data_IF_664572086134
#
_entry.id   IF_664572086134
#
_cell.length_a   1.000
_cell.length_b   1.000
_cell.length_c   1.000
_cell.angle_alpha   90.00
_cell.angle_beta   90.00
_cell.angle_gamma   90.00
#
_symmetry.space_group_name_H-M   'P 1'
#
loop_
_entity.id
_entity.type
_entity.pdbx_description
1 polymer ?
#
# COMPACT_ATOMS: atom_id res chain seq x y z
N UNK A 1 -16.56 -8.96 -29.60
CA UNK A 1 -16.26 -7.94 -28.56
C UNK A 1 -16.55 -8.58 -27.44
N UNK A 2 -15.99 -9.69 -26.55
CA UNK A 2 -16.79 -9.48 -25.34
C UNK A 2 -17.06 -8.68 -24.33
N UNK A 3 -18.44 -8.49 -24.38
CA UNK A 3 -17.87 -7.38 -23.03
C UNK A 3 -17.07 -8.03 -21.71
N UNK A 4 -16.59 -7.43 -20.96
CA UNK A 4 -16.19 -7.74 -19.82
C UNK A 4 -16.90 -8.09 -19.21
N UNK A 5 -16.74 -9.47 -18.68
CA UNK A 5 -17.84 -10.37 -17.37
C UNK A 5 -17.82 -9.01 -16.80
N UNK A 6 -19.44 -8.59 -16.51
CA UNK A 6 -19.67 -7.82 -15.49
C UNK A 6 -18.73 -7.40 -14.52
N UNK A 7 -17.70 -6.35 -14.74
CA UNK A 7 -16.69 -6.23 -13.97
C UNK A 7 -17.11 -6.33 -12.58
N UNK A 8 -17.59 -6.71 -11.54
CA UNK A 8 -17.27 -6.69 -10.04
C UNK A 8 -16.72 -5.72 -9.77
N UNK A 9 -16.97 -4.41 -9.47
CA UNK A 9 -15.83 -3.32 -8.90
C UNK A 9 -15.12 -4.48 -7.73
N UNK A 10 -13.65 -4.67 -7.28
CA UNK A 10 -13.32 -4.84 -6.45
C UNK A 10 -14.20 -4.16 -4.82
N UNK A 11 -14.17 -5.10 -4.24
CA UNK A 11 -14.73 -4.19 -2.84
C UNK A 11 -13.60 -3.78 -2.22
N UNK A 12 -13.25 -2.42 -2.23
CA UNK A 12 -11.79 -1.99 -1.68
C UNK A 12 -12.60 -1.92 -0.01
N UNK A 13 -11.36 -1.76 0.59
CA UNK A 13 -11.48 -1.98 2.21
C UNK A 13 -11.83 -0.47 2.98
N UNK A 14 -11.57 -0.03 2.13
CA UNK A 14 -11.51 1.61 2.69
C UNK A 14 -11.97 2.82 1.51
N UNK A 15 -12.34 3.80 1.77
CA UNK A 15 -12.49 4.90 1.19
C UNK A 15 -11.09 5.17 0.45
N UNK A 16 -10.62 5.54 0.78
CA UNK A 16 -8.97 5.65 0.60
C UNK A 16 -8.63 4.94 -0.38
N UNK A 17 -8.56 3.48 -0.14
CA UNK A 17 -7.85 2.92 -1.35
C UNK A 17 -9.42 2.76 -2.38
N UNK A 18 -10.45 3.10 -2.52
CA UNK A 18 -11.59 3.36 -3.46
C UNK A 18 -11.03 4.48 -4.04
N UNK A 19 -10.20 5.62 -3.13
CA UNK A 19 -9.99 6.97 -4.17
C UNK A 19 -9.05 6.99 -4.59
N UNK A 20 -7.94 5.79 -4.34
CA UNK A 20 -6.94 5.73 -4.99
C UNK A 20 -7.11 4.95 -6.49
N UNK A 21 -7.83 3.96 -6.01
CA UNK A 21 -7.97 3.13 -7.56
C UNK A 21 -8.90 3.99 -8.52
N UNK A 22 -9.79 5.18 -7.73
CA UNK A 22 -10.56 6.01 -9.20
C UNK A 22 -9.56 6.49 -9.84
N UNK A 23 -8.76 7.31 -9.23
CA UNK A 23 -7.25 7.96 -9.59
C UNK A 23 -6.59 7.22 -10.80
N UNK A 24 -6.57 6.46 -9.93
CA UNK A 24 -5.70 5.32 -11.11
C UNK A 24 -6.54 5.08 -12.36
N UNK A 25 -7.90 4.84 -12.17
CA UNK A 25 -8.95 4.52 -13.23
C UNK A 25 -8.83 5.66 -14.22
N UNK A 26 -8.90 6.23 -13.58
CA UNK A 26 -8.97 7.98 -14.15
C UNK A 26 -7.77 8.48 -15.03
N UNK A 27 -6.65 7.67 -14.79
CA UNK A 27 -5.90 8.19 -15.40
C UNK A 27 -5.44 7.35 -16.49
N UNK A 28 -5.99 6.27 -16.90
CA UNK A 28 -5.46 5.50 -17.90
C UNK A 28 -5.24 4.19 -17.46
N UNK A 29 -4.95 4.10 -15.78
CA UNK A 29 -3.46 3.16 -15.60
C UNK A 29 -3.78 1.45 -15.39
N UNK A 30 -3.79 0.72 -15.85
CA UNK A 30 -4.05 -0.41 -15.10
C UNK A 30 -3.15 -1.10 -13.71
N UNK A 31 -3.91 -1.51 -13.16
CA UNK A 31 -3.61 -1.87 -11.67
C UNK A 31 -4.05 -3.27 -11.40
N UNK A 32 -3.28 -3.87 -10.47
CA UNK A 32 -3.04 -4.77 -9.14
C UNK A 32 -4.13 -4.38 -8.18
N UNK A 33 -5.14 -4.80 -7.89
CA UNK A 33 -5.50 -4.71 -6.55
C UNK A 33 -5.74 -6.03 -6.08
N UNK A 34 -5.05 -6.34 -4.55
CA UNK A 34 -4.38 -7.64 -3.87
C UNK A 34 -4.39 -8.71 -4.99
N UNK A 35 -3.49 -8.57 -6.13
CA UNK A 35 -3.78 -9.30 -7.02
C UNK A 35 -2.25 -10.45 -7.39
N UNK A 36 -1.33 -9.97 -6.72
CA UNK A 36 -0.39 -10.70 -6.26
C UNK A 36 0.18 -10.87 -4.41
N UNK A 37 0.72 -11.84 -4.42
CA UNK A 37 1.31 -12.44 -3.46
C UNK A 37 3.22 -11.91 -3.49
N UNK A 38 3.67 -11.10 -2.68
CA UNK A 38 4.79 -11.16 -2.25
C UNK A 38 5.47 -12.14 -0.84
N UNK A 39 6.33 -12.92 -0.64
CA UNK A 39 6.83 -13.83 -0.67
C UNK A 39 8.10 -12.75 0.47
N UNK A 40 8.51 -12.65 1.81
CA UNK A 40 8.98 -11.91 2.73
C UNK A 40 9.40 -13.32 3.63
N UNK A 41 10.27 -12.94 4.47
CA UNK A 41 10.64 -14.16 5.78
C UNK A 41 10.83 -13.36 6.86
N UNK A 42 9.62 -13.56 7.41
CA UNK A 42 10.23 -13.35 9.30
C UNK A 42 10.64 -13.66 10.04
N UNK A 43 11.65 -13.20 10.48
CA UNK A 43 12.13 -14.60 11.27
C UNK A 43 11.60 -15.32 12.12
N UNK A 44 11.78 -16.18 12.22
CA UNK A 44 11.16 -18.19 12.55
C UNK A 44 10.13 -18.40 11.39
N UNK A 45 9.82 -17.74 10.77
CA UNK A 45 8.71 -17.74 10.02
C UNK A 45 8.28 -17.24 8.70
N UNK A 46 8.07 -18.02 7.67
CA UNK A 46 7.90 -17.41 6.39
C UNK A 46 6.02 -16.68 5.82
N UNK A 47 6.36 -15.61 5.42
CA UNK A 47 5.21 -14.94 5.46
C UNK A 47 4.65 -14.26 3.99
N UNK A 48 4.01 -14.08 3.57
CA UNK A 48 2.80 -13.25 2.22
C UNK A 48 2.95 -11.93 2.19
N UNK A 49 3.19 -10.91 1.16
CA UNK A 49 2.47 -10.06 1.54
C UNK A 49 1.79 -10.14 0.32
N UNK A 50 0.70 -9.21 0.64
CA UNK A 50 -0.10 -8.96 -0.86
C UNK A 50 -0.42 -7.33 -0.28
N UNK A 51 0.65 -6.66 -1.84
CA UNK A 51 0.41 -5.05 -1.72
C UNK A 51 -1.02 -4.88 -2.37
N UNK A 52 -1.95 -3.99 -1.54
CA UNK A 52 -2.88 -3.15 -1.89
C UNK A 52 -3.00 -3.05 -3.40
N UNK A 53 -2.19 -1.72 -4.22
CA UNK A 53 -1.57 -1.56 -5.34
C UNK A 53 -0.81 -2.12 -5.97
N UNK A 54 -0.22 -2.51 -6.96
CA UNK A 54 0.82 -2.86 -8.00
C UNK A 54 0.54 -3.11 -9.36
N UNK A 55 1.89 -2.80 -10.04
CA UNK A 55 1.85 -2.45 -11.50
C UNK A 55 2.45 -3.34 -12.21
N UNK A 56 2.28 -3.80 -13.03
CA UNK A 56 3.04 -5.29 -13.88
C UNK A 56 4.14 -4.40 -14.52
N UNK A 57 5.15 -4.53 -14.47
CA UNK A 57 6.81 -4.71 -15.05
C UNK A 57 6.44 -3.17 -14.25
N UNK A 58 6.40 -2.69 -13.17
CA UNK A 58 6.82 -1.62 -12.64
C UNK A 58 6.99 -2.02 -11.00
N UNK A 59 8.16 -1.46 -10.46
CA UNK A 59 8.60 -1.74 -8.96
C UNK A 59 7.86 -1.16 -8.26
N UNK A 60 7.37 0.11 -8.23
CA UNK A 60 6.54 0.70 -7.34
C UNK A 60 5.22 -0.11 -6.76
N UNK A 61 4.95 0.33 -5.62
CA UNK A 61 3.85 -0.32 -4.92
C UNK A 61 3.04 0.76 -4.21
N UNK A 62 2.13 0.65 -3.88
CA UNK A 62 1.33 2.22 -3.64
C UNK A 62 0.07 0.94 -2.44
N UNK A 63 0.52 1.91 -0.96
CA UNK A 63 -0.03 1.33 -0.01
C UNK A 63 -0.62 2.74 0.80
N UNK A 64 -2.13 2.36 0.82
CA UNK A 64 -2.80 3.62 1.58
C UNK A 64 -3.00 2.93 2.88
N UNK A 65 -2.62 3.82 3.40
CA UNK A 65 -2.69 3.36 5.50
C UNK A 65 -3.63 4.79 5.86
N UNK A 66 -4.96 4.58 6.46
CA UNK A 66 -5.65 4.76 7.55
C UNK A 66 -5.12 4.66 8.40
N UNK A 67 -4.48 3.38 9.23
CA UNK A 67 -3.76 3.53 10.19
C UNK A 67 -2.81 1.95 9.30
N UNK A 68 -1.99 2.15 10.88
CA UNK A 68 -0.43 1.12 10.48
C UNK A 68 -1.02 -0.06 12.14
N UNK A 69 -2.33 -1.25 11.57
CA UNK A 69 -2.66 -2.11 12.83
C UNK A 69 -3.36 -1.41 13.59
N UNK A 70 -3.20 -2.33 14.80
CA UNK A 70 -3.94 -1.20 16.04
C UNK A 70 -5.13 -1.62 16.18
N UNK A 71 -5.72 -0.68 16.95
CA UNK A 71 -7.03 -1.06 17.74
C UNK A 71 -7.93 0.31 16.66
N UNK A 72 -9.26 -0.21 16.12
CA UNK A 72 -9.95 0.95 15.79
C UNK A 72 -11.56 -0.01 15.61
N UNK A 73 -12.56 1.17 15.90
CA UNK A 73 -13.95 0.56 16.06
C UNK A 73 -14.16 0.04 14.75
N UNK A 74 -14.18 -1.01 14.74
CA UNK A 74 -16.11 -1.37 13.63
C UNK A 74 -16.98 -0.74 13.32
N UNK A 75 -17.68 -1.06 12.19
CA UNK A 75 -18.81 -0.26 11.91
C UNK A 75 -19.79 -0.31 13.49
N UNK A 76 -19.96 -1.56 14.10
CA UNK A 76 -20.60 -1.90 15.26
C UNK A 76 -20.11 -1.97 16.74
N UNK A 77 -19.19 -0.69 16.71
CA UNK A 77 -18.16 -0.01 17.85
C UNK A 77 -17.52 -1.34 18.30
N UNK A 78 -17.25 -2.32 17.85
CA UNK A 78 -16.43 -3.44 18.46
C UNK A 78 -14.80 -3.10 17.47
N UNK A 79 -13.95 -3.65 19.18
CA UNK A 79 -12.09 -2.95 18.55
C UNK A 79 -12.16 -3.89 17.31
N UNK A 80 -11.45 -3.93 16.49
CA UNK A 80 -10.94 -4.40 15.47
C UNK A 80 -9.40 -4.16 15.24
N UNK A 81 -8.67 -5.15 14.56
CA UNK A 81 -7.31 -5.00 14.07
C UNK A 81 -7.12 -5.60 15.83
N UNK A 82 -5.50 -6.13 16.25
CA UNK A 82 -5.02 -6.41 17.03
C UNK A 82 -3.93 -5.90 18.50
N UNK A 83 -4.14 -4.88 18.06
CA UNK A 83 -4.14 -4.11 19.09
C UNK A 83 -1.99 -3.39 18.65
N UNK A 84 -1.94 -3.16 19.65
CA UNK A 84 -0.57 -2.76 19.59
C UNK A 84 0.48 -3.22 19.16
N UNK A 85 0.58 -4.88 19.40
CA UNK A 85 1.89 -5.72 18.62
C UNK A 85 1.10 -6.46 17.39
N UNK A 86 0.12 -5.71 16.82
CA UNK A 86 -0.38 -5.58 15.47
C UNK A 86 0.03 -4.60 14.74
N UNK A 87 -0.23 -3.75 15.06
CA UNK A 87 0.71 -2.36 14.67
C UNK A 87 2.67 -2.36 14.66
N UNK A 88 2.50 -2.51 15.67
CA UNK A 88 4.38 -3.26 15.67
C UNK A 88 4.70 -4.17 14.57
N UNK A 89 4.04 -5.08 14.36
CA UNK A 89 4.16 -6.11 13.32
C UNK A 89 4.08 -5.82 12.10
N UNK A 90 3.08 -4.68 11.63
CA UNK A 90 2.85 -4.12 10.67
C UNK A 90 3.92 -3.46 9.77
N UNK A 91 4.13 -2.62 10.77
CA UNK A 91 5.82 -1.65 10.40
C UNK A 91 6.77 -2.38 10.38
N UNK A 92 6.99 -3.57 11.25
CA UNK A 92 8.39 -4.71 10.98
C UNK A 92 8.53 -5.46 9.81
N UNK A 93 7.04 -5.83 8.82
CA UNK A 93 6.65 -5.92 7.99
C UNK A 93 7.04 -5.30 6.51
N UNK A 94 7.16 -3.94 6.48
CA UNK A 94 7.47 -2.97 5.34
C UNK A 94 8.65 -2.91 5.95
N UNK A 95 9.47 -3.08 7.05
CA UNK A 95 10.56 -3.13 6.87
C UNK A 95 11.49 -4.28 6.35
N UNK A 96 10.97 -5.20 6.26
CA UNK A 96 11.56 -6.33 6.15
C UNK A 96 11.31 -6.48 4.87
N UNK A 97 10.11 -6.06 4.25
CA UNK A 97 10.32 -6.27 2.58
C UNK A 97 11.26 -5.26 2.35
N UNK A 98 11.60 -3.92 2.47
CA UNK A 98 12.71 -3.28 1.65
C UNK A 98 14.03 -4.17 2.32
N UNK A 99 14.57 -4.47 3.19
CA UNK A 99 15.58 -5.83 3.17
C UNK A 99 15.57 -6.70 2.66
N UNK A 100 14.37 -7.03 2.13
CA UNK A 100 14.55 -8.86 1.67
C UNK A 100 14.52 -7.94 0.00
N UNK A 101 13.66 -7.21 -0.57
CA UNK A 101 13.22 -7.18 -1.63
C UNK A 101 13.68 -5.38 -1.62
N UNK A 102 14.75 -5.07 -2.15
CA UNK A 102 15.56 -3.89 -1.99
C UNK A 102 14.84 -3.15 -3.44
N UNK A 103 14.40 -3.39 -4.55
CA UNK A 103 14.11 -3.20 -5.55
C UNK A 103 13.09 -2.85 -5.68
N UNK A 104 12.19 -2.85 -4.75
CA UNK A 104 10.45 -2.77 -4.28
C UNK A 104 10.79 -1.23 -3.78
N UNK A 105 9.74 -0.23 -4.60
CA UNK A 105 9.65 1.15 -4.17
C UNK A 105 8.28 0.62 -3.46
N UNK A 106 7.83 1.19 -2.39
CA UNK A 106 6.97 0.62 -1.38
C UNK A 106 6.48 2.42 -1.08
N UNK A 107 5.81 2.48 -1.42
CA UNK A 107 5.01 4.50 -1.21
C UNK A 107 3.94 4.23 -0.44
N UNK A 108 3.51 4.92 0.54
CA UNK A 108 2.78 5.32 1.46
C UNK A 108 1.42 6.35 1.44
N UNK A 109 0.26 6.25 1.21
CA UNK A 109 -0.63 7.47 0.94
C UNK A 109 -1.04 7.37 2.35
N UNK A 110 -0.95 8.18 3.48
CA UNK A 110 -1.55 8.17 4.63
C UNK A 110 -3.02 8.91 4.72
N UNK A 111 -4.00 8.31 5.16
CA UNK A 111 -4.75 9.79 5.26
C UNK A 111 -4.65 10.67 6.08
N UNK A 112 -4.07 10.91 7.08
CA UNK A 112 -3.43 11.48 7.96
C UNK A 112 -1.80 11.36 8.57
N UNK A 113 -0.95 12.07 7.83
CA UNK A 113 0.84 11.46 8.21
C UNK A 113 1.09 12.12 9.22
N UNK A 114 0.06 13.26 10.31
CA UNK A 114 0.60 13.68 11.30
C UNK A 114 0.31 12.65 12.55
N UNK A 115 -0.32 10.93 11.92
CA UNK A 115 -0.99 10.60 13.34
C UNK A 115 0.32 9.66 13.91
N UNK A 116 0.58 9.93 15.21
CA UNK A 116 1.75 9.44 15.80
C UNK A 116 1.34 7.59 15.87
N UNK A 117 2.49 7.03 15.65
CA UNK A 117 2.79 5.80 15.23
C UNK A 117 2.14 4.99 16.25
N UNK A 118 2.26 5.25 18.10
CA UNK A 118 1.53 4.96 18.54
C UNK A 118 0.90 5.96 19.76
N UNK A 119 -0.23 5.92 20.76
CA UNK A 119 -0.59 7.26 21.69
C UNK A 119 1.10 7.48 22.08
N UNK A 120 1.04 9.20 22.27
CA UNK A 120 1.78 9.91 22.85
C UNK A 120 3.44 9.91 22.11
N UNK A 121 3.56 8.66 20.71
CA UNK A 121 4.59 9.03 20.12
C UNK A 121 4.82 10.64 19.91
N UNK A 122 6.67 10.46 19.31
CA UNK A 122 7.25 11.93 19.12
C UNK A 122 6.95 11.74 17.45
N UNK A 123 7.22 10.40 16.92
CA UNK A 123 6.90 9.72 15.53
C UNK A 123 5.68 9.76 15.18
N UNK A 124 5.76 10.58 13.50
CA UNK A 124 3.90 10.40 12.85
C UNK A 124 4.52 9.15 12.19
N UNK A 125 3.14 9.05 11.36
CA UNK A 125 3.44 8.14 10.26
C UNK A 125 4.41 8.69 9.32
N UNK A 126 4.09 9.68 8.55
CA UNK A 126 5.20 10.04 8.14
C UNK A 126 6.37 10.45 7.71
N UNK A 127 6.86 10.54 9.83
CA UNK A 127 8.15 10.66 9.88
C UNK A 127 8.89 9.22 9.79
N UNK A 128 8.22 7.95 10.19
CA UNK A 128 8.16 6.88 10.26
C UNK A 128 8.43 6.01 9.10
N UNK A 129 7.77 6.82 7.80
CA UNK A 129 8.15 6.17 6.30
C UNK A 129 9.37 6.97 5.92
N UNK A 130 9.36 8.15 6.01
CA UNK A 130 10.84 8.81 6.01
C UNK A 130 12.31 8.33 6.46
N UNK A 131 12.06 8.10 7.62
CA UNK A 131 12.68 7.50 8.40
C UNK A 131 13.65 6.02 7.97
N UNK A 132 12.32 5.38 7.51
CA UNK A 132 12.91 4.34 7.27
C UNK A 132 12.75 4.46 5.36
N UNK A 133 12.73 5.44 4.83
CA UNK A 133 13.50 5.48 3.66
C UNK A 133 12.29 5.28 2.36
N UNK A 134 10.81 5.51 3.42
CA UNK A 134 9.85 5.22 1.90
C UNK A 134 9.16 6.41 1.44
N UNK A 135 8.66 6.58 0.53
CA UNK A 135 8.20 8.19 -0.15
C UNK A 135 7.06 7.72 0.37
N UNK A 136 6.23 9.15 0.67
CA UNK A 136 4.58 8.65 1.05
C UNK A 136 3.87 10.09 0.63
N UNK A 137 2.45 10.01 0.99
CA UNK A 137 2.02 11.21 0.38
C UNK A 137 0.49 11.02 1.51
N UNK A 138 -0.13 12.25 1.36
CA UNK A 138 -1.29 12.51 2.50
C UNK A 138 -2.34 12.59 1.93
N UNK A 139 -4.02 12.05 1.98
CA UNK A 139 -5.16 11.83 0.99
C UNK A 139 -5.21 11.28 -0.12
N UNK A 140 -4.05 12.25 -0.95
CA UNK A 140 -4.59 11.33 -2.54
C UNK A 140 -2.92 10.87 -3.48
N UNK A 141 -3.11 10.27 -4.02
CA UNK A 141 -2.00 9.88 -5.09
C UNK A 141 -1.37 11.12 -5.50
N UNK A 142 -0.21 11.43 -5.32
CA UNK A 142 0.24 12.74 -5.82
C UNK A 142 0.47 12.39 -7.90
N UNK A 143 0.43 13.56 -8.45
CA UNK A 143 0.53 13.45 -10.20
C UNK A 143 1.64 12.89 -10.56
N UNK A 144 2.41 13.16 -10.22
CA UNK A 144 3.81 13.19 -10.17
C UNK A 144 3.96 11.12 -9.95
N UNK A 145 3.82 10.49 -9.47
CA UNK A 145 3.39 8.84 -8.97
C UNK A 145 3.01 8.50 -9.99
N UNK A 146 1.96 9.06 -10.65
CA UNK A 146 0.90 8.64 -11.57
C UNK A 146 1.64 8.71 -12.68
N UNK A 147 2.68 9.64 -13.30
CA UNK A 147 3.50 10.26 -14.30
C UNK A 147 4.69 9.01 -14.32
N UNK A 148 5.17 8.41 -13.05
CA UNK A 148 6.50 7.88 -12.59
C UNK A 148 5.70 6.00 -13.26
N UNK A 149 4.54 6.25 -13.09
CA UNK A 149 4.25 4.58 -13.10
C UNK A 149 4.27 4.80 -14.20
N UNK A 150 3.10 5.35 -14.82
CA UNK A 150 3.10 5.68 -16.58
C UNK A 150 4.71 5.28 -17.49
N UNK A 151 5.10 5.71 -16.79
CA UNK A 151 6.98 5.84 -17.28
C UNK A 151 7.08 4.40 -17.32
N UNK A 152 7.39 4.03 -16.24
CA UNK A 152 7.36 2.59 -16.55
C UNK A 152 6.55 1.45 -17.39
N UNK A 153 5.17 1.38 -17.52
CA UNK A 153 4.24 0.84 -18.39
C UNK A 153 4.57 0.79 -19.49
N UNK A 154 5.38 2.28 -20.12
CA UNK A 154 5.49 2.48 -21.69
C UNK A 154 6.53 1.95 -21.81
N UNK A 155 7.42 1.38 -21.13
CA UNK A 155 8.83 0.64 -21.65
C UNK A 155 8.35 -0.39 -22.08
N UNK A 156 9.15 -1.06 -23.15
CA UNK A 156 8.91 -2.39 -24.38
C UNK A 156 9.18 -3.27 -22.83
N UNK A 157 8.50 -4.30 -22.62
CA UNK A 157 8.71 -5.15 -22.03
C UNK A 157 9.86 -6.33 -22.75
N UNK A 158 10.87 -6.37 -21.61
CA UNK A 158 12.19 -6.72 -21.88
C UNK A 158 11.28 -8.50 -22.08
N UNK A 159 12.24 -9.01 -23.41
CA UNK A 159 11.63 -10.38 -23.68
C UNK A 159 12.94 -11.12 -23.05
N UNK A 160 11.94 -12.31 -22.39
CA UNK A 160 13.10 -12.90 -21.72
C UNK A 160 13.24 -14.28 -22.93
#
# INVERSE_FOLDING_TARGET
MSKPALSIEPEYRSKLEKDVAEKLAAAGVEFGYESQNIRYTVPAREAKYLPDFSFEGCPIIVEPKGRFGGNYKGALGKRMGGGKDAAVRERQKFILLKEQHPSLDIRFIFSRASTPIYPKSKTSYGKWASDHGFKWAEKTMPDDWVEEIKAYLKQPKKRK
#
